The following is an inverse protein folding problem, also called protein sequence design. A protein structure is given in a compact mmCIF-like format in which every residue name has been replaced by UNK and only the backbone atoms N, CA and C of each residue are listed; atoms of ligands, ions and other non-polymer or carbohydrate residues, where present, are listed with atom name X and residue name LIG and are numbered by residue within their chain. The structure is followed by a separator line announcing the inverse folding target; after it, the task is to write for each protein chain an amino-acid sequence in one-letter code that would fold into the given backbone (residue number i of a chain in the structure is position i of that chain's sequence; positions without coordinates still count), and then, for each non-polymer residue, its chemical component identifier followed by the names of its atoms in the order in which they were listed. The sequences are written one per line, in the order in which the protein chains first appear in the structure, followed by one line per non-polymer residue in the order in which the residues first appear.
data_IF_496557823147
#
_entry.id   IF_496557823147
#
_cell.length_a   1.000
_cell.length_b   1.000
_cell.length_c   1.000
_cell.angle_alpha   90.00
_cell.angle_beta   90.00
_cell.angle_gamma   90.00
#
_symmetry.space_group_name_H-M   'P 1'
#
loop_
_entity.id
_entity.type
_entity.pdbx_description
1 polymer ?
#
# COMPACT_ATOMS: atom_id res chain seq x y z
N UNK A 1 5.82 -107.85 65.51
CA UNK A 1 4.83 -107.65 66.34
C UNK A 1 3.95 -108.03 65.27
N UNK A 2 2.63 -109.03 65.35
CA UNK A 2 1.84 -109.56 64.38
C UNK A 2 0.67 -108.75 64.49
N UNK A 3 0.05 -108.22 63.97
CA UNK A 3 -1.11 -107.39 64.19
C UNK A 3 -2.42 -108.57 64.26
N UNK A 4 -2.34 -108.64 65.25
CA UNK A 4 -3.98 -109.67 65.50
C UNK A 4 -5.13 -109.39 64.55
N UNK A 5 -5.49 -110.54 63.90
CA UNK A 5 -6.41 -110.82 62.98
C UNK A 5 -7.74 -110.16 62.80
N UNK A 6 -7.97 -110.40 64.56
CA UNK A 6 -9.26 -110.07 64.74
C UNK A 6 -9.57 -108.40 65.35
N UNK A 7 -8.48 -108.24 65.42
CA UNK A 7 -8.12 -106.54 65.55
C UNK A 7 -8.06 -105.36 64.71
N UNK A 8 -8.03 -106.01 62.90
CA UNK A 8 -7.45 -105.75 62.09
C UNK A 8 -9.31 -105.56 61.45
N UNK A 9 -9.66 -106.80 61.59
CA UNK A 9 -11.60 -107.15 61.06
C UNK A 9 -12.19 -105.44 61.84
N UNK A 10 -11.82 -105.64 63.02
CA UNK A 10 -12.80 -104.32 64.06
C UNK A 10 -12.57 -103.65 63.51
N UNK A 11 -11.18 -102.75 63.41
CA UNK A 11 -10.34 -101.69 62.46
C UNK A 11 -11.36 -101.45 61.36
N UNK A 12 -11.38 -102.07 60.27
CA UNK A 12 -12.16 -102.32 59.32
C UNK A 12 -13.76 -102.27 59.11
N UNK A 13 -14.47 -102.94 60.28
CA UNK A 13 -15.63 -102.25 60.38
C UNK A 13 -15.90 -101.46 61.29
N UNK A 14 -14.96 -100.63 62.03
CA UNK A 14 -15.03 -99.45 62.57
C UNK A 14 -14.96 -97.80 61.75
N UNK A 15 -14.11 -98.67 60.27
CA UNK A 15 -13.68 -97.56 59.26
C UNK A 15 -15.37 -97.60 58.33
N UNK A 16 -16.06 -99.15 57.94
CA UNK A 16 -16.76 -98.98 57.22
C UNK A 16 -18.21 -98.00 57.08
N UNK A 17 -18.49 -97.55 58.44
CA UNK A 17 -19.41 -96.31 58.79
C UNK A 17 -18.40 -94.70 58.21
N UNK A 18 -17.45 -94.81 58.40
CA UNK A 18 -16.79 -93.45 58.19
C UNK A 18 -16.16 -93.33 56.86
N UNK A 19 -16.53 -94.25 56.21
CA UNK A 19 -16.37 -93.89 54.25
C UNK A 19 -17.50 -93.83 53.88
N UNK A 20 -18.28 -92.45 53.29
CA UNK A 20 -19.34 -92.60 52.46
C UNK A 20 -19.02 -92.17 50.99
N UNK A 21 -18.94 -93.72 50.00
CA UNK A 21 -18.59 -92.83 48.62
C UNK A 21 -19.83 -92.23 48.09
N UNK A 22 -20.78 -92.04 48.79
CA UNK A 22 -21.69 -91.18 47.90
C UNK A 22 -21.85 -89.92 48.44
N UNK A 23 -21.85 -89.31 49.49
CA UNK A 23 -21.10 -88.22 50.29
C UNK A 23 -19.89 -87.32 49.45
N UNK A 24 -19.03 -88.20 49.37
CA UNK A 24 -17.88 -88.27 48.42
C UNK A 24 -17.92 -87.89 47.14
N UNK A 25 -18.70 -88.82 46.59
CA UNK A 25 -19.31 -88.44 45.00
C UNK A 25 -20.23 -86.95 45.00
N UNK A 26 -20.82 -86.80 45.71
CA UNK A 26 -21.85 -85.29 45.97
C UNK A 26 -21.06 -84.36 46.05
N UNK A 27 -19.73 -84.52 46.55
CA UNK A 27 -18.84 -83.46 47.26
C UNK A 27 -17.88 -83.03 46.05
N UNK A 28 -17.72 -83.89 44.74
CA UNK A 28 -16.68 -83.63 43.82
C UNK A 28 -17.61 -83.29 43.25
N UNK A 29 -19.01 -83.92 42.61
CA UNK A 29 -19.61 -83.06 41.28
C UNK A 29 -20.28 -81.65 42.15
N UNK A 30 -20.61 -81.12 43.39
CA UNK A 30 -20.47 -79.97 43.78
C UNK A 30 -19.54 -79.30 43.09
N UNK A 31 -18.01 -79.56 43.65
CA UNK A 31 -16.93 -79.04 43.49
C UNK A 31 -16.63 -78.61 41.76
N UNK A 32 -16.62 -79.78 41.32
CA UNK A 32 -16.69 -79.93 39.32
C UNK A 32 -17.92 -78.80 39.09
N UNK A 33 -18.85 -78.79 39.86
CA UNK A 33 -19.64 -77.47 39.23
C UNK A 33 -19.40 -76.11 39.36
N UNK A 34 -18.87 -76.19 40.79
CA UNK A 34 -17.79 -74.93 41.42
C UNK A 34 -16.75 -74.38 40.28
N UNK A 35 -16.42 -75.18 40.14
CA UNK A 35 -15.10 -75.50 38.67
C UNK A 35 -15.23 -74.70 37.50
N UNK A 36 -16.56 -75.20 36.90
CA UNK A 36 -17.22 -75.10 35.26
C UNK A 36 -17.51 -73.73 35.96
N UNK A 37 -17.93 -73.17 36.72
CA UNK A 37 -18.61 -72.38 37.10
C UNK A 37 -17.78 -70.82 37.17
N UNK A 38 -16.54 -71.08 37.75
CA UNK A 38 -15.70 -70.17 38.13
C UNK A 38 -14.93 -69.93 36.59
N UNK A 39 -14.43 -71.40 36.37
CA UNK A 39 -13.85 -71.12 34.59
C UNK A 39 -15.00 -70.00 33.62
N UNK A 40 -16.66 -70.12 33.58
CA UNK A 40 -17.27 -69.59 32.81
C UNK A 40 -17.14 -68.15 33.70
N UNK A 41 -16.85 -67.67 34.78
CA UNK A 41 -17.34 -66.55 35.15
C UNK A 41 -15.57 -65.67 34.70
N UNK A 42 -14.60 -66.39 34.93
CA UNK A 42 -13.12 -65.95 34.44
C UNK A 42 -13.03 -65.56 33.16
N UNK A 43 -13.52 -66.60 32.47
CA UNK A 43 -13.66 -66.38 30.94
C UNK A 43 -14.53 -65.75 30.15
N UNK A 44 -15.36 -65.11 30.99
CA UNK A 44 -16.11 -63.85 30.52
C UNK A 44 -15.93 -62.65 30.80
N UNK A 45 -14.98 -62.21 32.46
CA UNK A 45 -14.13 -61.14 33.10
C UNK A 45 -13.15 -61.31 31.88
N UNK A 46 -12.44 -62.06 31.18
CA UNK A 46 -11.06 -61.99 30.40
C UNK A 46 -11.93 -60.63 28.90
N UNK A 47 -13.27 -61.89 28.42
CA UNK A 47 -13.01 -60.75 27.32
C UNK A 47 -14.15 -59.36 27.36
N UNK A 48 -15.02 -59.14 28.28
CA UNK A 48 -15.09 -58.12 28.80
C UNK A 48 -14.05 -57.41 29.03
N UNK A 49 -12.83 -57.35 29.65
CA UNK A 49 -11.17 -57.03 29.36
C UNK A 49 -10.50 -56.43 28.30
N UNK A 50 -11.19 -57.66 27.04
CA UNK A 50 -10.57 -57.56 26.12
C UNK A 50 -11.25 -56.59 25.56
N UNK A 51 -12.42 -56.59 25.57
CA UNK A 51 -13.38 -55.67 24.45
C UNK A 51 -13.28 -54.61 25.70
N UNK A 52 -13.43 -54.08 26.67
CA UNK A 52 -12.87 -52.79 27.22
C UNK A 52 -11.53 -52.24 26.84
N UNK A 53 -10.30 -53.07 26.69
CA UNK A 53 -9.38 -52.43 25.88
C UNK A 53 -9.53 -51.84 24.52
N UNK A 54 -10.24 -53.12 23.66
CA UNK A 54 -10.29 -52.75 22.46
C UNK A 54 -10.69 -51.34 22.04
N UNK A 55 -11.72 -51.07 22.75
CA UNK A 55 -12.70 -49.65 22.61
C UNK A 55 -11.71 -48.70 23.15
N UNK A 56 -11.02 -49.08 24.34
CA UNK A 56 -10.28 -47.95 24.92
C UNK A 56 -8.93 -47.82 23.53
N UNK A 57 -8.64 -48.32 23.32
CA UNK A 57 -7.30 -48.31 22.13
C UNK A 57 -7.78 -47.76 21.21
N UNK A 58 -9.17 -47.56 20.74
CA UNK A 58 -9.95 -47.43 19.35
C UNK A 58 -10.24 -45.52 19.60
N UNK A 59 -10.19 -45.08 20.85
CA UNK A 59 -10.50 -44.20 21.22
C UNK A 59 -9.50 -43.31 21.62
N UNK A 60 -8.06 -43.96 21.98
CA UNK A 60 -6.84 -43.68 21.84
C UNK A 60 -6.25 -42.88 20.67
N UNK A 61 -6.17 -44.18 19.26
CA UNK A 61 -6.08 -43.64 18.12
C UNK A 61 -6.68 -43.14 17.45
N UNK A 62 -8.14 -42.51 17.43
CA UNK A 62 -8.65 -41.33 17.30
C UNK A 62 -8.29 -40.22 17.80
N UNK A 63 -8.32 -39.79 19.26
CA UNK A 63 -7.37 -39.16 20.22
C UNK A 63 -6.76 -38.48 19.65
N UNK A 64 -6.01 -39.69 19.48
CA UNK A 64 -3.61 -39.37 18.47
C UNK A 64 -4.06 -38.67 17.46
N UNK A 65 -4.75 -39.20 16.47
CA UNK A 65 -4.76 -38.37 15.24
C UNK A 65 -5.62 -37.15 14.94
N UNK A 66 -7.15 -37.07 15.76
CA UNK A 66 -7.41 -35.96 16.35
C UNK A 66 -6.53 -34.99 16.82
N UNK A 67 -5.53 -35.17 18.63
CA UNK A 67 -4.48 -34.26 18.31
C UNK A 67 -3.35 -33.86 17.83
N UNK A 68 -2.92 -34.44 16.90
CA UNK A 68 -1.76 -34.33 16.37
C UNK A 68 -2.51 -33.35 14.91
N UNK A 69 -1.47 -32.60 14.90
CA UNK A 69 -1.96 -31.22 14.29
C UNK A 69 -1.70 -31.99 12.52
N UNK A 70 -2.71 -31.65 11.79
CA UNK A 70 -3.06 -31.96 10.59
C UNK A 70 -2.46 -31.58 9.52
N UNK A 71 -1.44 -32.75 9.02
CA UNK A 71 -0.72 -32.06 7.66
C UNK A 71 -0.94 -31.27 6.81
N UNK A 72 -1.95 -30.61 6.65
CA UNK A 72 -2.82 -29.45 5.82
C UNK A 72 -2.50 -28.17 6.74
N UNK A 73 -2.41 -28.33 8.10
CA UNK A 73 -2.04 -27.07 8.60
C UNK A 73 -0.64 -26.46 8.33
N UNK A 74 0.16 -25.75 8.08
CA UNK A 74 1.43 -25.27 8.40
C UNK A 74 1.85 -25.45 9.25
N UNK A 75 3.44 -25.68 9.69
CA UNK A 75 4.18 -26.03 10.90
C UNK A 75 4.47 -24.50 12.00
N UNK A 76 4.49 -24.37 13.20
CA UNK A 76 4.45 -23.38 13.75
C UNK A 76 5.55 -22.26 13.26
N UNK A 77 6.45 -22.92 12.22
CA UNK A 77 7.76 -22.26 11.65
C UNK A 77 7.39 -21.99 10.16
N UNK A 78 6.53 -22.23 9.59
CA UNK A 78 6.38 -21.88 8.46
C UNK A 78 5.66 -20.41 8.83
N UNK A 79 4.36 -21.00 9.45
CA UNK A 79 3.50 -19.98 9.84
C UNK A 79 4.26 -18.70 9.98
N UNK A 80 5.07 -18.42 11.18
CA UNK A 80 5.95 -17.18 11.57
C UNK A 80 6.95 -17.11 10.49
N UNK A 81 7.06 -17.49 10.01
CA UNK A 81 7.68 -17.06 8.42
C UNK A 81 6.70 -16.64 7.66
N UNK A 82 5.49 -16.91 7.21
CA UNK A 82 4.99 -16.33 6.54
C UNK A 82 4.02 -15.08 6.86
N UNK A 83 4.29 -15.20 8.49
CA UNK A 83 3.38 -13.74 8.95
C UNK A 83 4.85 -13.10 9.02
N UNK A 84 5.75 -12.92 9.25
CA UNK A 84 7.45 -12.16 9.03
C UNK A 84 7.29 -12.05 7.48
N UNK A 85 6.48 -12.59 6.76
CA UNK A 85 6.59 -11.95 4.86
C UNK A 85 5.63 -11.29 4.99
N UNK A 86 4.23 -11.52 5.56
CA UNK A 86 3.40 -10.55 5.64
C UNK A 86 3.09 -9.04 6.00
N UNK A 87 4.15 -9.35 7.21
CA UNK A 87 4.34 -8.05 8.01
C UNK A 87 5.58 -7.14 6.81
N UNK A 88 6.74 -7.68 6.48
CA UNK A 88 7.11 -7.50 5.45
C UNK A 88 6.90 -6.55 4.32
N UNK A 89 5.61 -7.19 3.45
CA UNK A 89 5.04 -6.75 2.68
C UNK A 89 4.21 -5.71 3.14
N UNK A 90 3.29 -5.61 3.79
CA UNK A 90 2.58 -4.32 4.46
C UNK A 90 3.54 -3.19 4.52
N UNK A 91 4.76 -3.18 5.00
CA UNK A 91 5.85 -2.44 5.43
C UNK A 91 6.02 -2.24 4.37
N UNK A 92 6.99 -2.45 3.31
CA UNK A 92 6.65 -1.99 1.89
C UNK A 92 5.43 -1.41 1.23
N UNK A 93 4.32 -1.83 1.49
CA UNK A 93 3.15 -1.30 1.06
C UNK A 93 2.85 0.29 1.05
N UNK A 94 2.81 -0.04 2.41
CA UNK A 94 2.55 1.46 3.15
C UNK A 94 3.89 2.22 3.06
N UNK A 95 5.03 2.03 2.50
CA UNK A 95 6.25 2.62 2.22
C UNK A 95 6.04 3.16 0.68
N UNK A 96 5.46 2.43 0.03
CA UNK A 96 5.42 2.65 -1.45
C UNK A 96 4.17 3.28 -2.07
N UNK A 97 3.01 3.45 -1.03
CA UNK A 97 2.01 4.05 -1.33
C UNK A 97 2.34 5.26 -0.24
N UNK A 98 2.98 6.01 0.54
CA UNK A 98 3.17 7.43 1.06
C UNK A 98 4.38 7.89 0.03
N UNK A 99 5.44 7.07 -0.76
CA UNK A 99 6.35 7.82 -1.75
C UNK A 99 5.08 8.34 -2.92
N UNK A 100 4.03 7.37 -3.47
CA UNK A 100 2.89 7.65 -4.51
C UNK A 100 1.94 9.17 -3.92
N UNK A 101 1.73 9.34 -2.98
CA UNK A 101 0.90 10.30 -2.30
C UNK A 101 2.11 11.18 -2.34
N UNK A 102 3.15 10.97 -1.49
CA UNK A 102 4.53 12.62 -1.65
C UNK A 102 4.43 13.41 -3.47
N UNK A 103 4.44 12.04 -4.22
CA UNK A 103 4.98 12.05 -5.72
C UNK A 103 3.60 13.25 -6.31
N UNK A 104 2.18 12.45 -5.86
CA UNK A 104 0.98 13.11 -6.32
C UNK A 104 1.48 14.38 -5.95
N UNK A 105 1.30 14.69 -4.39
CA UNK A 105 1.18 16.85 -3.79
C UNK A 105 2.01 16.94 -4.44
N UNK A 106 3.61 16.61 -4.87
CA UNK A 106 4.55 17.63 -5.52
C UNK A 106 3.98 17.83 -7.09
N UNK A 107 2.73 16.96 -7.73
CA UNK A 107 2.80 17.06 -9.17
C UNK A 107 1.74 18.33 -8.97
N UNK A 108 0.73 17.72 -7.59
CA UNK A 108 -0.31 18.42 -7.63
C UNK A 108 0.48 20.33 -7.34
N UNK A 109 0.75 20.08 -6.55
CA UNK A 109 1.57 21.79 -6.38
C UNK A 109 1.88 22.02 -7.88
N UNK A 110 3.22 21.53 -8.12
CA UNK A 110 3.70 22.28 -9.74
C UNK A 110 2.24 22.40 -10.55
N UNK A 111 1.11 21.71 -10.93
CA UNK A 111 0.42 22.20 -11.64
C UNK A 111 -0.85 23.12 -11.05
N UNK A 112 -0.62 23.19 -9.60
CA UNK A 112 -1.40 24.53 -9.25
C UNK A 112 -0.30 25.73 -10.12
N UNK A 113 1.39 25.95 -9.99
CA UNK A 113 2.08 26.63 -9.95
C UNK A 113 2.24 26.82 -11.13
N UNK A 114 1.63 26.23 -12.40
CA UNK A 114 1.85 26.17 -13.53
C UNK A 114 0.39 26.74 -14.49
N UNK A 115 -0.67 26.78 -13.58
CA UNK A 115 -1.90 27.30 -13.98
C UNK A 115 -2.00 29.03 -13.41
N UNK A 116 -1.26 29.08 -12.31
CA UNK A 116 -1.31 30.23 -11.95
C UNK A 116 0.03 30.89 -12.68
N UNK A 117 0.62 30.40 -13.45
CA UNK A 117 1.95 31.46 -14.52
C UNK A 117 0.94 31.20 -16.28
N UNK A 118 -0.14 30.24 -16.07
CA UNK A 118 -0.63 30.29 -17.16
C UNK A 118 -1.48 31.28 -17.29
N UNK A 119 -2.27 32.00 -15.97
CA UNK A 119 -3.27 33.05 -15.38
C UNK A 119 -2.65 34.19 -15.94
N UNK A 120 -1.25 34.67 -14.97
CA UNK A 120 -0.95 35.42 -15.92
C UNK A 120 -0.41 36.09 -17.03
N UNK A 121 0.28 34.90 -17.41
CA UNK A 121 -0.12 34.96 -19.34
C UNK A 121 -1.27 35.83 -19.69
N UNK A 122 -1.79 34.26 -19.58
CA UNK A 122 -3.19 35.05 -20.32
C UNK A 122 -3.59 36.73 -19.77
N UNK A 123 -3.50 36.96 -18.85
CA UNK A 123 -3.54 38.31 -18.20
C UNK A 123 -2.51 39.40 -18.75
N UNK A 124 -1.50 39.09 -19.24
CA UNK A 124 -0.32 40.12 -19.58
C UNK A 124 -0.49 40.37 -21.15
N UNK A 125 -1.09 41.45 -21.42
CA UNK A 125 -0.90 42.04 -23.00
C UNK A 125 -0.09 42.84 -23.27
N UNK A 126 1.07 42.24 -24.22
CA UNK A 126 2.43 42.39 -25.05
C UNK A 126 2.11 44.18 -25.55
N UNK A 127 0.66 43.94 -26.45
CA UNK A 127 0.01 45.11 -26.94
C UNK A 127 0.29 46.39 -25.82
N UNK A 128 -0.04 46.85 -24.95
CA UNK A 128 -0.25 47.41 -23.73
C UNK A 128 1.27 47.95 -23.33
N UNK A 129 1.86 46.98 -22.46
CA UNK A 129 3.04 47.50 -22.35
C UNK A 129 3.88 47.73 -23.29
N UNK A 130 4.42 47.07 -24.40
CA UNK A 130 4.79 47.94 -25.43
C UNK A 130 4.46 49.57 -25.51
N UNK A 131 3.17 49.47 -25.81
CA UNK A 131 2.42 50.99 -26.40
C UNK A 131 2.97 51.96 -24.75
N UNK A 132 3.37 51.35 -23.63
CA UNK A 132 4.11 52.22 -22.54
C UNK A 132 5.21 52.53 -22.54
N UNK A 133 6.09 51.63 -22.85
CA UNK A 133 7.16 51.37 -23.20
C UNK A 133 8.20 52.40 -24.51
N UNK A 134 6.90 52.23 -25.90
CA UNK A 134 7.02 52.88 -26.96
C UNK A 134 7.02 54.35 -26.51
N UNK A 135 7.90 55.21 -26.26
CA UNK A 135 7.57 57.09 -26.18
C UNK A 135 7.00 57.02 -27.41
N UNK A 136 6.11 57.35 -28.07
CA UNK A 136 5.28 57.90 -28.90
C UNK A 136 6.22 59.08 -29.74
N UNK A 137 6.37 59.71 -28.70
CA UNK A 137 7.25 61.40 -28.81
C UNK A 137 9.00 60.98 -29.77
N UNK A 138 9.03 59.62 -29.67
CA UNK A 138 10.29 59.63 -30.66
C UNK A 138 9.93 59.27 -31.80
N UNK A 139 8.84 57.63 -32.05
CA UNK A 139 8.28 57.66 -33.46
C UNK A 139 7.91 59.02 -34.09
N UNK A 140 7.06 59.92 -33.44
CA UNK A 140 6.72 61.09 -33.90
C UNK A 140 8.01 61.47 -35.07
N UNK A 141 8.71 61.62 -33.40
CA UNK A 141 10.15 62.52 -34.00
C UNK A 141 10.72 62.03 -35.36
N UNK A 142 10.82 60.77 -35.21
CA UNK A 142 11.45 59.89 -36.34
C UNK A 142 10.91 60.15 -37.82
N UNK A 143 9.36 60.27 -37.22
CA UNK A 143 8.41 60.31 -38.63
C UNK A 143 8.75 61.79 -39.45
N UNK A 144 8.67 62.82 -38.29
CA UNK A 144 9.16 64.25 -38.43
C UNK A 144 10.08 64.48 -39.12
N UNK A 145 11.40 63.73 -38.67
CA UNK A 145 12.25 63.57 -39.72
C UNK A 145 12.39 62.77 -40.73
N UNK A 146 11.93 62.24 -40.95
CA UNK A 146 11.59 60.72 -42.21
C UNK A 146 10.85 61.85 -42.87
N UNK A 147 10.33 62.61 -43.05
CA UNK A 147 9.65 63.86 -43.53
C UNK A 147 10.27 65.04 -44.53
N UNK A 148 11.33 64.86 -44.22
CA UNK A 148 12.44 66.00 -43.80
C UNK A 148 12.61 66.87 -43.17
N UNK A 149 11.97 67.22 -41.96
CA UNK A 149 12.24 68.45 -41.67
C UNK A 149 13.27 68.09 -39.82
N UNK A 150 14.21 68.68 -39.57
CA UNK A 150 15.30 68.65 -39.21
C UNK A 150 15.66 69.56 -38.17
N UNK A 151 15.07 69.82 -37.13
CA UNK A 151 15.37 70.93 -36.20
C UNK A 151 17.03 71.25 -35.69
N UNK A 152 17.14 72.47 -36.16
CA UNK A 152 18.70 72.81 -35.22
C UNK A 152 18.36 73.46 -34.04
N UNK A 153 19.00 72.95 -33.15
CA UNK A 153 19.21 73.67 -32.23
C UNK A 153 20.08 74.52 -31.63
N UNK A 154 19.76 75.82 -31.09
CA UNK A 154 20.25 76.89 -30.58
C UNK A 154 20.83 76.08 -29.14
N UNK A 155 22.25 76.94 -28.75
CA UNK A 155 23.34 76.44 -27.70
C UNK A 155 22.12 76.18 -25.88
N UNK A 156 21.38 77.09 -26.28
CA UNK A 156 20.13 76.77 -25.05
C UNK A 156 18.63 76.57 -25.70
N UNK A 157 19.27 75.70 -26.21
CA UNK A 157 18.10 74.10 -26.12
C UNK A 157 16.72 74.69 -26.87
N UNK A 158 16.95 75.65 -27.15
CA UNK A 158 15.98 76.08 -28.49
C UNK A 158 15.71 76.09 -29.82
N UNK A 159 14.58 75.90 -30.45
CA UNK A 159 14.89 75.33 -31.95
C UNK A 159 14.74 76.93 -32.73
N UNK A 160 15.84 77.09 -32.88
CA UNK A 160 16.25 78.22 -33.56
C UNK A 160 16.18 77.74 -34.90
N UNK A 161 16.43 77.27 -35.63
CA UNK A 161 16.20 76.87 -37.20
C UNK A 161 16.01 75.68 -37.65
N UNK A 162 14.93 75.45 -39.14
CA UNK A 162 14.36 74.42 -39.44
C UNK A 162 15.32 73.91 -40.70
N UNK A 163 16.07 72.82 -40.28
CA UNK A 163 16.34 72.65 -42.52
C UNK A 163 15.15 71.56 -42.42
N UNK A 164 14.45 71.73 -43.72
CA UNK A 164 13.73 71.41 -45.01
C UNK A 164 14.42 70.78 -46.12
N UNK A 165 14.28 69.37 -46.46
CA UNK A 165 14.54 68.71 -46.92
C UNK A 165 13.49 68.78 -47.93
N UNK A 166 12.92 68.88 -49.34
CA UNK A 166 12.29 69.13 -50.13
C UNK A 166 11.87 67.90 -51.15
N UNK A 167 11.05 67.54 -51.67
CA UNK A 167 10.93 66.34 -52.19
C UNK A 167 12.04 66.13 -53.47
N UNK A 168 12.27 67.03 -54.09
CA UNK A 168 13.34 67.40 -55.58
C UNK A 168 14.84 67.61 -54.63
N UNK A 169 14.93 67.56 -53.47
CA UNK A 169 16.47 66.71 -53.36
C UNK A 169 16.98 68.04 -52.62
N UNK A 170 16.71 69.11 -52.59
CA UNK A 170 16.97 70.23 -51.54
C UNK A 170 16.63 70.90 -50.58
N UNK A 171 17.61 71.01 -50.20
CA UNK A 171 17.86 71.89 -48.77
C UNK A 171 17.61 73.59 -48.34
N UNK A 172 16.52 73.32 -47.75
CA UNK A 172 15.85 74.60 -47.12
C UNK A 172 16.08 75.11 -45.99
N UNK A 173 17.19 76.17 -45.30
CA UNK A 173 16.67 76.41 -44.03
C UNK A 173 15.56 77.94 -43.89
N UNK A 174 15.22 77.40 -42.83
CA UNK A 174 14.20 78.56 -42.34
C UNK A 174 13.93 79.03 -40.83
N UNK A 175 14.37 80.09 -40.48
CA UNK A 175 14.91 80.43 -39.28
C UNK A 175 13.60 80.91 -38.40
N UNK A 176 13.15 79.97 -37.68
CA UNK A 176 11.86 80.02 -36.30
C UNK A 176 12.09 81.40 -35.34
N UNK A 177 13.32 82.21 -35.42
CA UNK A 177 13.39 83.35 -34.57
C UNK A 177 12.68 84.81 -34.94
N UNK A 178 12.09 84.21 -35.64
CA UNK A 178 11.74 85.64 -36.80
C UNK A 178 10.72 86.72 -36.07
N UNK A 179 10.09 86.09 -35.10
CA UNK A 179 9.13 86.81 -34.65
C UNK A 179 7.27 86.80 -35.75
N UNK A 180 7.54 85.72 -36.76
CA UNK A 180 6.61 85.36 -37.29
C UNK A 180 5.26 84.55 -36.95
N UNK A 181 4.33 84.67 -36.87
CA UNK A 181 3.30 83.82 -36.66
C UNK A 181 3.56 82.48 -36.86
N UNK A 182 3.61 81.83 -35.47
CA UNK A 182 3.66 79.78 -36.08
C UNK A 182 2.79 79.34 -36.88
N UNK A 183 1.19 80.07 -37.59
CA UNK A 183 0.84 79.60 -38.54
C UNK A 183 1.48 79.93 -39.76
N UNK A 184 1.87 81.32 -40.32
CA UNK A 184 2.31 81.75 -41.24
C UNK A 184 3.79 80.92 -41.42
N UNK A 185 4.78 80.71 -40.40
CA UNK A 185 5.96 79.12 -40.28
C UNK A 185 5.60 78.39 -40.82
N UNK A 186 4.33 77.42 -40.09
CA UNK A 186 3.78 76.31 -40.99
C UNK A 186 3.68 75.90 -42.04
N UNK A 187 2.98 77.27 -42.57
CA UNK A 187 2.50 77.27 -44.17
C UNK A 187 3.96 77.40 -45.24
N UNK A 188 4.87 78.14 -44.56
CA UNK A 188 6.09 78.24 -45.28
C UNK A 188 7.11 77.14 -45.56
N UNK A 189 6.78 76.04 -44.09
CA UNK A 189 7.69 75.08 -44.01
C UNK A 189 7.08 73.72 -45.08
N UNK A 190 5.29 73.66 -44.90
CA UNK A 190 4.96 72.95 -45.91
C UNK A 190 5.27 73.12 -47.34
N UNK A 191 5.34 74.69 -48.00
CA UNK A 191 5.42 74.89 -48.87
C UNK A 191 6.67 74.64 -49.65
N UNK A 192 7.64 74.79 -48.73
CA UNK A 192 9.34 74.37 -48.74
C UNK A 192 9.35 73.03 -49.58
N UNK A 193 8.75 71.99 -48.17
CA UNK A 193 8.89 70.75 -48.19
C UNK A 193 8.09 69.91 -49.48
N UNK A 194 7.16 70.85 -50.06
CA UNK A 194 6.59 70.25 -51.30
C UNK A 194 7.12 70.88 -52.81
N UNK A 195 7.91 71.80 -52.75
CA UNK A 195 9.04 71.96 -53.35
C UNK A 195 9.71 70.78 -53.91
#
# INVERSE_FOLDING_TARGET
MSIDVQEAIQVIRDLHPVIDPDEDYLTIVAAEEKIVASESKRKKELEEAHSKLKALSRIYEAARVSSTRHASIPSQADHASLLNELDNSKLSLAKAISDAEGLVGSKEAELAALKEEARQLEAYDPAVEHAKELDGSVLRLQLIKGLGFEPINDPNKHVAKMLVRATSGDIHTVDLSTGISEFDNTQQLWKLANS
#
